data_IF_026157933037
#
_entry.id   IF_026157933037
#
_cell.length_a   1.000
_cell.length_b   1.000
_cell.length_c   1.000
_cell.angle_alpha   90.00
_cell.angle_beta   90.00
_cell.angle_gamma   90.00
#
_symmetry.space_group_name_H-M   'P 1'
#
loop_
_entity.id
_entity.type
_entity.pdbx_description
1 polymer ?
2 non-polymer ?
3 non-polymer ?
4 non-polymer ?
5 non-polymer ?
6 water ?
#
# COMPACT_ATOMS: atom_id res chain seq x y z
N UNK A 1 -25.84 1.75 -15.60
CA UNK A 1 -26.22 2.88 -14.72
C UNK A 1 -26.56 4.11 -15.58
N UNK A 2 -26.77 5.28 -14.97
CA UNK A 2 -27.21 6.42 -15.76
C UNK A 2 -26.12 7.48 -15.89
N UNK A 3 -25.06 7.41 -15.07
CA UNK A 3 -24.01 8.45 -15.09
C UNK A 3 -23.01 8.11 -16.20
N UNK A 4 -22.62 9.12 -16.98
CA UNK A 4 -21.74 8.88 -18.13
C UNK A 4 -20.34 8.61 -17.59
N UNK A 5 -19.54 7.92 -18.40
CA UNK A 5 -18.16 7.74 -18.01
C UNK A 5 -17.43 9.09 -18.05
N UNK A 6 -17.85 9.99 -18.95
CA UNK A 6 -17.27 11.32 -18.95
C UNK A 6 -17.43 12.01 -17.57
N UNK A 7 -18.63 11.90 -17.00
CA UNK A 7 -19.00 12.52 -15.74
C UNK A 7 -18.17 11.91 -14.59
N UNK A 8 -18.01 10.59 -14.60
CA UNK A 8 -17.23 9.90 -13.56
C UNK A 8 -15.77 10.34 -13.65
N UNK A 9 -15.23 10.39 -14.88
CA UNK A 9 -13.82 10.75 -15.08
C UNK A 9 -13.61 12.19 -14.63
N UNK A 10 -14.55 13.07 -14.96
CA UNK A 10 -14.42 14.49 -14.58
C UNK A 10 -14.47 14.63 -13.05
N UNK A 11 -15.41 13.95 -12.39
CA UNK A 11 -15.52 14.01 -10.93
C UNK A 11 -14.22 13.55 -10.25
N UNK A 12 -13.70 12.37 -10.62
CA UNK A 12 -12.52 11.87 -9.93
C UNK A 12 -11.30 12.75 -10.21
N UNK A 13 -11.14 13.18 -11.48
CA UNK A 13 -10.06 14.11 -11.77
C UNK A 13 -10.19 15.33 -10.83
N UNK A 14 -11.41 15.82 -10.64
CA UNK A 14 -11.58 17.02 -9.81
C UNK A 14 -11.16 16.79 -8.35
N UNK A 15 -11.28 15.55 -7.83
CA UNK A 15 -10.78 15.30 -6.46
C UNK A 15 -9.29 15.58 -6.35
N UNK A 16 -8.51 15.14 -7.34
CA UNK A 16 -7.07 15.40 -7.37
C UNK A 16 -6.76 16.88 -7.62
N UNK A 17 -7.50 17.49 -8.55
CA UNK A 17 -7.31 18.91 -8.85
C UNK A 17 -7.54 19.72 -7.58
N UNK A 18 -8.62 19.43 -6.85
CA UNK A 18 -8.98 20.22 -5.68
C UNK A 18 -7.90 20.08 -4.58
N UNK A 19 -7.18 18.98 -4.54
CA UNK A 19 -6.14 18.78 -3.54
C UNK A 19 -4.83 19.41 -4.01
N UNK A 20 -4.85 20.06 -5.17
CA UNK A 20 -3.65 20.70 -5.69
C UNK A 20 -2.50 19.71 -5.79
N UNK A 21 -2.79 18.48 -6.25
CA UNK A 21 -1.68 17.59 -6.54
C UNK A 21 -1.85 16.96 -7.91
N UNK A 22 -0.95 16.03 -8.25
CA UNK A 22 -1.02 15.27 -9.48
C UNK A 22 -1.13 13.79 -9.07
N UNK A 23 -2.13 13.07 -9.59
CA UNK A 23 -2.22 11.68 -9.15
C UNK A 23 -3.13 10.84 -10.04
N UNK A 24 -3.14 9.52 -9.75
CA UNK A 24 -4.00 8.60 -10.47
C UNK A 24 -4.60 7.65 -9.43
N UNK A 25 -5.75 7.07 -9.76
CA UNK A 25 -6.20 5.89 -9.02
C UNK A 25 -6.62 4.86 -10.05
N UNK A 26 -6.08 3.65 -9.87
CA UNK A 26 -6.36 2.54 -10.77
C UNK A 26 -7.31 1.63 -10.02
N UNK A 27 -8.36 1.17 -10.69
CA UNK A 27 -9.35 0.26 -10.11
C UNK A 27 -9.33 -1.01 -10.96
N UNK A 28 -9.49 -2.18 -10.36
CA UNK A 28 -9.57 -3.36 -11.19
C UNK A 28 -10.89 -4.08 -10.87
N UNK A 29 -11.73 -4.32 -11.90
CA UNK A 29 -12.92 -5.16 -11.76
C UNK A 29 -12.73 -6.40 -12.59
N UNK A 30 -12.65 -7.54 -11.90
CA UNK A 30 -12.27 -8.75 -12.59
C UNK A 30 -10.89 -8.55 -13.17
N UNK A 31 -10.77 -8.77 -14.49
CA UNK A 31 -9.47 -8.60 -15.14
C UNK A 31 -9.32 -7.20 -15.74
N UNK A 32 -10.33 -6.33 -15.67
CA UNK A 32 -10.33 -5.06 -16.42
C UNK A 32 -9.76 -3.93 -15.55
N UNK A 33 -8.75 -3.22 -16.07
CA UNK A 33 -8.18 -2.10 -15.32
C UNK A 33 -8.84 -0.80 -15.74
N UNK A 34 -9.14 0.06 -14.79
CA UNK A 34 -9.61 1.39 -15.13
C UNK A 34 -8.71 2.43 -14.47
N UNK A 35 -8.42 3.52 -15.21
CA UNK A 35 -7.50 4.50 -14.66
C UNK A 35 -8.21 5.85 -14.60
N UNK A 36 -8.15 6.49 -13.43
CA UNK A 36 -8.83 7.75 -13.20
C UNK A 36 -7.88 8.75 -12.52
N UNK A 37 -8.26 10.03 -12.50
CA UNK A 37 -7.45 11.02 -11.78
C UNK A 37 -7.05 12.18 -12.69
N UNK A 38 -6.06 12.97 -12.26
CA UNK A 38 -5.68 14.14 -13.04
C UNK A 38 -4.29 13.98 -13.63
N UNK A 39 -3.70 12.77 -13.55
CA UNK A 39 -2.41 12.58 -14.20
C UNK A 39 -2.28 11.14 -14.62
N UNK A 40 -2.97 10.74 -15.69
CA UNK A 40 -3.13 9.33 -15.98
C UNK A 40 -1.80 8.65 -16.33
N UNK A 41 -0.83 9.39 -16.91
CA UNK A 41 0.44 8.79 -17.31
C UNK A 41 1.22 8.27 -16.10
N UNK A 42 0.87 8.68 -14.88
CA UNK A 42 1.53 8.09 -13.72
C UNK A 42 1.30 6.57 -13.59
N UNK A 43 0.27 6.05 -14.25
CA UNK A 43 -0.15 4.65 -14.08
C UNK A 43 0.98 3.67 -14.33
N UNK A 44 1.86 3.92 -15.33
CA UNK A 44 2.88 2.94 -15.65
C UNK A 44 4.25 3.53 -15.35
N UNK A 45 4.30 4.53 -14.46
CA UNK A 45 5.60 5.04 -14.02
C UNK A 45 6.01 4.37 -12.71
N UNK A 46 7.33 4.25 -12.46
CA UNK A 46 7.87 3.54 -11.29
C UNK A 46 8.14 4.53 -10.16
N UNK A 47 7.77 4.17 -8.92
CA UNK A 47 8.06 5.03 -7.77
C UNK A 47 8.51 4.09 -6.64
N UNK A 48 9.12 4.64 -5.59
CA UNK A 48 9.44 3.74 -4.48
C UNK A 48 8.13 3.30 -3.82
N UNK A 49 8.07 2.08 -3.28
CA UNK A 49 6.84 1.62 -2.63
C UNK A 49 6.64 2.29 -1.27
N UNK A 50 7.72 2.78 -0.63
CA UNK A 50 7.64 3.34 0.73
C UNK A 50 6.89 2.33 1.61
N UNK A 51 5.99 2.80 2.50
CA UNK A 51 5.39 1.94 3.53
C UNK A 51 4.48 0.89 2.90
N UNK A 52 4.13 1.03 1.60
CA UNK A 52 3.32 -0.06 1.00
C UNK A 52 4.10 -1.37 1.02
N UNK A 53 5.44 -1.28 1.05
CA UNK A 53 6.25 -2.51 1.07
C UNK A 53 5.99 -3.32 2.36
N UNK A 54 5.48 -2.68 3.41
CA UNK A 54 5.24 -3.43 4.67
C UNK A 54 4.31 -4.61 4.43
N UNK A 55 3.38 -4.52 3.46
CA UNK A 55 2.57 -5.70 3.17
C UNK A 55 3.43 -6.92 2.82
N UNK A 56 4.39 -6.73 1.92
CA UNK A 56 5.22 -7.85 1.47
C UNK A 56 6.27 -8.18 2.54
N UNK A 57 6.81 -7.16 3.23
CA UNK A 57 7.76 -7.42 4.30
C UNK A 57 7.10 -8.38 5.32
N UNK A 58 5.86 -8.09 5.72
CA UNK A 58 5.11 -8.91 6.70
C UNK A 58 4.92 -10.35 6.17
N UNK A 59 4.48 -10.49 4.90
CA UNK A 59 4.29 -11.83 4.33
C UNK A 59 5.60 -12.62 4.40
N UNK A 60 6.70 -12.00 3.99
CA UNK A 60 7.98 -12.70 3.95
C UNK A 60 8.42 -13.08 5.39
N UNK A 61 8.25 -12.15 6.33
CA UNK A 61 8.72 -12.41 7.69
C UNK A 61 7.92 -13.55 8.33
N UNK A 62 6.57 -13.53 8.17
CA UNK A 62 5.72 -14.55 8.76
C UNK A 62 5.99 -15.89 8.07
N UNK A 63 6.08 -15.88 6.73
CA UNK A 63 6.27 -17.12 5.99
C UNK A 63 7.57 -17.80 6.42
N UNK A 64 8.64 -17.03 6.62
CA UNK A 64 9.93 -17.58 6.94
C UNK A 64 10.19 -17.64 8.47
N UNK A 65 9.14 -17.52 9.29
CA UNK A 65 9.22 -17.69 10.76
C UNK A 65 10.19 -16.70 11.39
N UNK A 66 10.20 -15.46 10.89
CA UNK A 66 11.05 -14.48 11.50
C UNK A 66 10.25 -13.72 12.57
N UNK A 67 8.93 -13.91 12.63
CA UNK A 67 8.06 -13.26 13.61
C UNK A 67 6.78 -14.07 13.69
N UNK A 68 5.97 -13.84 14.73
CA UNK A 68 4.62 -14.39 14.75
C UNK A 68 3.69 -13.20 14.80
N UNK A 69 2.37 -13.42 14.65
CA UNK A 69 1.42 -12.31 14.70
C UNK A 69 1.21 -11.81 16.12
N UNK A 70 1.64 -12.55 17.16
CA UNK A 70 1.42 -11.99 18.49
C UNK A 70 2.71 -11.44 19.12
N UNK A 71 3.84 -11.65 18.47
CA UNK A 71 5.13 -11.21 19.01
C UNK A 71 5.12 -9.70 19.21
N UNK A 72 5.62 -9.24 20.35
CA UNK A 72 5.61 -7.80 20.60
C UNK A 72 7.03 -7.31 20.38
N UNK A 73 7.24 -6.44 19.36
CA UNK A 73 8.54 -5.83 19.13
C UNK A 73 8.65 -4.65 20.10
N UNK A 74 9.67 -4.70 20.98
CA UNK A 74 9.80 -3.71 22.04
C UNK A 74 10.43 -2.44 21.52
N UNK A 75 9.93 -1.28 21.96
CA UNK A 75 10.60 -0.04 21.58
C UNK A 75 11.95 -0.02 22.29
N UNK A 76 13.02 0.37 21.58
CA UNK A 76 14.35 0.30 22.16
C UNK A 76 14.66 1.52 23.03
N UNK A 77 13.70 2.44 23.13
CA UNK A 77 13.83 3.59 24.03
C UNK A 77 14.50 4.78 23.35
N UNK A 78 14.89 4.69 22.06
CA UNK A 78 15.43 5.82 21.31
C UNK A 78 14.34 6.71 20.72
N UNK A 79 14.60 8.01 20.60
CA UNK A 79 13.63 8.98 20.11
C UNK A 79 13.26 8.61 18.68
N UNK A 80 11.97 8.72 18.31
CA UNK A 80 11.50 8.38 16.98
C UNK A 80 10.89 9.61 16.36
N UNK A 81 10.74 9.60 15.03
CA UNK A 81 10.10 10.71 14.36
C UNK A 81 8.72 10.98 14.95
N UNK A 82 7.93 9.95 15.28
CA UNK A 82 6.55 10.16 15.69
C UNK A 82 6.37 9.50 17.06
N UNK A 83 5.70 10.20 18.01
CA UNK A 83 5.52 9.66 19.36
C UNK A 83 4.79 8.33 19.41
N UNK A 84 3.85 8.14 18.47
CA UNK A 84 3.12 6.90 18.37
C UNK A 84 4.05 5.72 18.06
N UNK A 85 5.25 5.99 17.54
CA UNK A 85 6.20 4.93 17.27
C UNK A 85 6.97 4.54 18.55
N UNK A 86 6.84 5.34 19.64
CA UNK A 86 7.73 5.09 20.78
C UNK A 86 7.02 4.14 21.73
N UNK A 87 6.69 2.95 21.23
CA UNK A 87 5.96 2.00 22.03
C UNK A 87 6.16 0.62 21.43
N UNK A 88 5.77 -0.40 22.20
CA UNK A 88 5.91 -1.81 21.92
C UNK A 88 4.73 -2.18 21.04
N UNK A 89 4.99 -2.98 19.97
CA UNK A 89 3.88 -3.29 19.10
C UNK A 89 4.05 -4.61 18.35
N UNK A 90 2.91 -5.18 17.94
CA UNK A 90 2.92 -6.36 17.07
C UNK A 90 3.09 -5.86 15.63
N UNK A 91 3.33 -6.78 14.69
CA UNK A 91 3.38 -6.48 13.26
C UNK A 91 2.10 -5.79 12.83
N UNK A 92 0.95 -6.25 13.35
CA UNK A 92 -0.34 -5.69 12.96
C UNK A 92 -0.50 -4.25 13.39
N UNK A 93 -0.09 -3.97 14.63
CA UNK A 93 -0.13 -2.60 15.11
C UNK A 93 0.84 -1.71 14.33
N UNK A 94 2.05 -2.22 14.09
CA UNK A 94 3.04 -1.50 13.33
C UNK A 94 2.55 -1.26 11.89
N UNK A 95 1.78 -2.20 11.34
CA UNK A 95 1.20 -1.98 10.00
C UNK A 95 0.23 -0.80 10.03
N UNK A 96 -0.60 -0.71 11.09
CA UNK A 96 -1.60 0.36 11.14
C UNK A 96 -0.93 1.71 11.38
N UNK A 97 0.18 1.73 12.14
CA UNK A 97 0.85 2.99 12.42
C UNK A 97 1.97 3.28 11.42
N UNK A 98 2.13 2.40 10.41
CA UNK A 98 3.26 2.48 9.49
C UNK A 98 4.58 2.66 10.24
N UNK A 99 4.78 1.90 11.34
CA UNK A 99 5.99 2.01 12.16
C UNK A 99 7.20 1.36 11.47
N UNK A 100 7.93 2.16 10.68
CA UNK A 100 9.09 1.67 9.96
C UNK A 100 10.15 1.04 10.88
N UNK A 101 10.40 1.47 12.15
CA UNK A 101 11.44 0.79 12.94
C UNK A 101 11.16 -0.70 13.15
N UNK A 102 9.89 -1.08 13.25
CA UNK A 102 9.54 -2.49 13.50
C UNK A 102 9.80 -3.26 12.21
N UNK A 103 9.41 -2.69 11.06
CA UNK A 103 9.61 -3.37 9.78
C UNK A 103 11.08 -3.39 9.38
N UNK A 104 11.88 -2.41 9.82
CA UNK A 104 13.32 -2.51 9.62
C UNK A 104 13.93 -3.64 10.43
N UNK A 105 13.43 -3.84 11.66
CA UNK A 105 13.85 -4.98 12.47
C UNK A 105 13.49 -6.28 11.74
N UNK A 106 12.24 -6.37 11.26
CA UNK A 106 11.83 -7.58 10.55
C UNK A 106 12.74 -7.80 9.32
N UNK A 107 13.01 -6.73 8.55
CA UNK A 107 13.83 -6.92 7.34
C UNK A 107 15.24 -7.41 7.73
N UNK A 108 15.80 -6.84 8.79
CA UNK A 108 17.11 -7.31 9.26
C UNK A 108 17.06 -8.77 9.71
N UNK A 109 15.94 -9.25 10.29
CA UNK A 109 15.89 -10.65 10.69
C UNK A 109 15.84 -11.51 9.43
N UNK A 110 15.07 -11.06 8.44
CA UNK A 110 15.01 -11.84 7.20
C UNK A 110 16.38 -11.92 6.54
N UNK A 111 17.09 -10.78 6.49
CA UNK A 111 18.43 -10.67 5.96
C UNK A 111 18.41 -10.43 4.43
N UNK A 112 19.48 -9.82 3.90
CA UNK A 112 19.56 -9.40 2.50
C UNK A 112 19.37 -10.57 1.54
N UNK A 113 20.08 -11.68 1.79
CA UNK A 113 19.98 -12.81 0.87
C UNK A 113 18.57 -13.38 0.73
N UNK A 114 17.88 -13.63 1.84
CA UNK A 114 16.55 -14.22 1.75
C UNK A 114 15.56 -13.17 1.21
N UNK A 115 15.72 -11.90 1.67
CA UNK A 115 14.85 -10.82 1.21
C UNK A 115 14.93 -10.72 -0.34
N UNK A 116 16.13 -10.71 -0.91
CA UNK A 116 16.29 -10.58 -2.36
C UNK A 116 15.62 -11.77 -3.07
N UNK A 117 15.82 -12.98 -2.52
CA UNK A 117 15.23 -14.17 -3.10
C UNK A 117 13.72 -14.06 -3.07
N UNK A 118 13.13 -13.54 -1.97
CA UNK A 118 11.68 -13.65 -1.88
C UNK A 118 11.06 -12.54 -2.75
N UNK A 119 11.70 -11.39 -2.76
CA UNK A 119 11.15 -10.28 -3.54
C UNK A 119 11.18 -10.68 -5.04
N UNK A 120 12.31 -11.27 -5.48
CA UNK A 120 12.40 -11.88 -6.81
C UNK A 120 11.32 -12.94 -7.03
N UNK A 121 11.11 -13.83 -6.06
CA UNK A 121 10.15 -14.91 -6.20
C UNK A 121 8.74 -14.35 -6.40
N UNK A 122 8.41 -13.23 -5.74
CA UNK A 122 7.08 -12.64 -5.81
C UNK A 122 6.99 -11.76 -7.06
N UNK A 123 8.14 -11.40 -7.64
CA UNK A 123 8.09 -10.60 -8.85
C UNK A 123 7.58 -9.20 -8.50
N UNK A 124 7.98 -8.60 -7.37
CA UNK A 124 7.39 -7.34 -6.93
C UNK A 124 8.12 -6.16 -7.57
N UNK A 125 7.38 -5.35 -8.37
CA UNK A 125 7.99 -4.15 -8.94
C UNK A 125 9.18 -4.48 -9.83
N UNK A 126 10.25 -3.69 -9.78
CA UNK A 126 11.46 -3.95 -10.55
C UNK A 126 12.29 -5.07 -9.91
N UNK A 127 11.87 -5.58 -8.76
CA UNK A 127 12.49 -6.68 -8.04
C UNK A 127 13.93 -6.42 -7.53
N UNK A 128 14.38 -5.16 -7.49
CA UNK A 128 15.77 -4.83 -7.17
C UNK A 128 15.94 -4.26 -5.76
N UNK A 129 16.59 -5.01 -4.84
CA UNK A 129 16.68 -4.46 -3.47
C UNK A 129 18.10 -3.95 -3.18
N UNK A 130 19.07 -4.18 -4.08
CA UNK A 130 20.38 -3.56 -3.84
C UNK A 130 21.10 -4.23 -2.64
N UNK A 131 21.89 -3.47 -1.89
CA UNK A 131 22.80 -4.04 -0.91
C UNK A 131 22.45 -3.66 0.54
N UNK A 132 21.42 -2.82 0.78
CA UNK A 132 21.05 -2.42 2.13
C UNK A 132 19.68 -2.98 2.50
N UNK A 133 19.64 -3.94 3.42
CA UNK A 133 18.42 -4.68 3.66
C UNK A 133 17.37 -3.80 4.35
N UNK A 134 17.76 -2.64 4.93
CA UNK A 134 16.87 -1.93 5.86
C UNK A 134 16.32 -0.60 5.30
N UNK A 135 16.53 -0.35 4.00
CA UNK A 135 16.01 0.91 3.47
C UNK A 135 15.69 0.86 1.96
N UNK A 136 15.75 -0.32 1.37
CA UNK A 136 15.65 -0.43 -0.09
C UNK A 136 14.29 -0.03 -0.64
N UNK A 137 13.23 -0.08 0.19
CA UNK A 137 11.85 0.25 -0.19
C UNK A 137 11.58 1.74 0.05
N UNK A 138 12.55 2.47 0.61
CA UNK A 138 12.36 3.85 1.04
C UNK A 138 13.09 4.80 0.09
N UNK A 139 14.29 4.41 -0.35
CA UNK A 139 15.10 5.43 -1.04
C UNK A 139 15.58 4.83 -2.36
N UNK A 140 15.03 3.69 -2.74
CA UNK A 140 15.58 2.95 -3.87
C UNK A 140 16.57 1.89 -3.39
N UNK A 141 16.97 0.93 -4.24
CA UNK A 141 16.58 0.92 -5.68
C UNK A 141 15.24 0.30 -6.03
N UNK A 142 14.47 -0.18 -5.03
CA UNK A 142 13.23 -0.91 -5.31
C UNK A 142 12.17 0.09 -5.79
N UNK A 143 11.49 -0.21 -6.91
CA UNK A 143 10.44 0.69 -7.39
C UNK A 143 9.33 -0.14 -8.03
N UNK A 144 8.14 0.48 -8.12
CA UNK A 144 6.98 -0.29 -8.58
C UNK A 144 6.02 0.74 -9.19
N UNK A 145 5.19 0.31 -10.16
CA UNK A 145 4.21 1.23 -10.76
C UNK A 145 2.85 1.06 -10.07
N UNK A 146 1.93 2.06 -10.21
CA UNK A 146 0.56 1.90 -9.75
C UNK A 146 -0.15 0.69 -10.34
N UNK A 147 0.11 0.40 -11.64
CA UNK A 147 -0.42 -0.84 -12.20
C UNK A 147 0.09 -2.07 -11.43
N UNK A 148 1.41 -2.15 -11.20
CA UNK A 148 1.92 -3.30 -10.48
C UNK A 148 1.32 -3.34 -9.06
N UNK A 149 1.15 -2.19 -8.38
CA UNK A 149 0.62 -2.19 -7.02
C UNK A 149 -0.82 -2.69 -7.03
N UNK A 150 -1.65 -2.25 -7.99
CA UNK A 150 -3.04 -2.72 -7.98
C UNK A 150 -3.09 -4.24 -8.23
N UNK A 151 -2.18 -4.75 -9.05
CA UNK A 151 -2.16 -6.19 -9.33
C UNK A 151 -1.66 -6.98 -8.13
N UNK A 152 -0.65 -6.45 -7.41
CA UNK A 152 -0.28 -7.01 -6.10
C UNK A 152 -1.49 -7.12 -5.16
N UNK A 153 -2.26 -6.04 -5.03
CA UNK A 153 -3.40 -5.98 -4.14
C UNK A 153 -4.44 -7.02 -4.59
N UNK A 154 -4.64 -7.13 -5.91
CA UNK A 154 -5.52 -8.14 -6.48
C UNK A 154 -5.06 -9.55 -6.09
N UNK A 155 -3.76 -9.85 -6.25
CA UNK A 155 -3.23 -11.17 -5.90
C UNK A 155 -3.41 -11.47 -4.41
N UNK A 156 -3.07 -10.50 -3.53
CA UNK A 156 -3.24 -10.71 -2.07
C UNK A 156 -4.73 -10.89 -1.74
N UNK A 157 -5.60 -10.02 -2.27
CA UNK A 157 -7.01 -10.13 -1.95
C UNK A 157 -7.53 -11.54 -2.30
N UNK A 158 -6.97 -12.16 -3.33
CA UNK A 158 -7.46 -13.46 -3.82
C UNK A 158 -6.57 -14.62 -3.36
N UNK A 159 -5.66 -14.38 -2.41
CA UNK A 159 -4.77 -15.44 -1.95
C UNK A 159 -3.93 -16.07 -3.05
N UNK A 160 -3.50 -15.26 -4.02
CA UNK A 160 -2.82 -15.79 -5.18
C UNK A 160 -1.32 -15.61 -5.06
N UNK A 161 -0.83 -14.84 -4.07
CA UNK A 161 0.61 -14.72 -3.99
C UNK A 161 1.20 -16.07 -3.55
N UNK A 162 2.50 -16.33 -3.80
CA UNK A 162 3.12 -17.61 -3.51
C UNK A 162 3.58 -17.72 -2.06
N UNK A 163 2.60 -17.64 -1.16
CA UNK A 163 2.83 -17.85 0.26
C UNK A 163 1.72 -18.77 0.71
N UNK A 164 1.88 -19.41 1.88
CA UNK A 164 0.80 -20.16 2.44
C UNK A 164 -0.45 -19.31 2.53
N UNK A 165 -1.60 -19.97 2.43
CA UNK A 165 -2.87 -19.32 2.62
C UNK A 165 -2.89 -18.64 3.97
N UNK A 166 -2.34 -19.34 4.98
CA UNK A 166 -2.44 -18.80 6.33
C UNK A 166 -1.63 -17.48 6.44
N UNK A 167 -0.42 -17.46 5.87
CA UNK A 167 0.39 -16.24 5.83
C UNK A 167 -0.42 -15.07 5.22
N UNK A 168 -1.02 -15.31 4.04
CA UNK A 168 -1.82 -14.26 3.39
C UNK A 168 -2.97 -13.79 4.25
N UNK A 169 -3.71 -14.74 4.88
CA UNK A 169 -4.81 -14.34 5.73
C UNK A 169 -4.34 -13.51 6.94
N UNK A 170 -3.19 -13.85 7.50
CA UNK A 170 -2.73 -13.15 8.71
C UNK A 170 -2.40 -11.70 8.30
N UNK A 171 -1.74 -11.52 7.15
CA UNK A 171 -1.42 -10.14 6.73
C UNK A 171 -2.69 -9.37 6.36
N UNK A 172 -3.63 -9.99 5.62
CA UNK A 172 -4.82 -9.26 5.26
C UNK A 172 -5.56 -8.77 6.49
N UNK A 173 -5.58 -9.56 7.57
CA UNK A 173 -6.29 -9.09 8.76
C UNK A 173 -5.65 -7.78 9.25
N UNK A 174 -4.33 -7.60 9.04
CA UNK A 174 -3.63 -6.40 9.50
C UNK A 174 -4.06 -5.15 8.74
N UNK A 175 -4.74 -5.33 7.60
CA UNK A 175 -4.92 -4.20 6.67
C UNK A 175 -6.33 -3.60 6.67
N UNK A 176 -7.23 -4.03 7.57
CA UNK A 176 -8.57 -3.48 7.56
C UNK A 176 -8.56 -2.05 8.08
N UNK A 177 -9.00 -1.07 7.27
CA UNK A 177 -8.86 0.31 7.67
C UNK A 177 -10.23 0.96 7.74
N UNK A 178 -11.28 0.36 7.14
CA UNK A 178 -12.54 1.08 7.12
C UNK A 178 -13.71 0.14 6.84
N UNK A 179 -14.85 0.41 7.50
CA UNK A 179 -16.08 -0.33 7.24
C UNK A 179 -17.16 0.68 6.83
N UNK A 180 -17.80 0.42 5.68
CA UNK A 180 -18.76 1.37 5.11
C UNK A 180 -19.97 0.55 4.63
N UNK A 181 -21.15 0.84 5.21
CA UNK A 181 -22.42 0.13 5.08
C UNK A 181 -22.32 -1.30 4.52
N UNK A 182 -21.62 -2.23 5.19
CA UNK A 182 -21.50 -3.59 4.67
C UNK A 182 -20.21 -3.90 3.87
N UNK A 183 -19.57 -2.88 3.28
CA UNK A 183 -18.30 -2.99 2.58
C UNK A 183 -17.12 -2.89 3.56
N UNK A 184 -16.05 -3.63 3.30
CA UNK A 184 -14.85 -3.43 4.10
C UNK A 184 -13.70 -2.98 3.20
N UNK A 185 -12.93 -1.99 3.67
CA UNK A 185 -11.77 -1.52 2.92
C UNK A 185 -10.48 -1.98 3.60
N UNK A 186 -9.72 -2.78 2.86
CA UNK A 186 -8.40 -3.17 3.29
C UNK A 186 -7.40 -2.35 2.48
N UNK A 187 -6.42 -1.72 3.13
CA UNK A 187 -5.42 -0.98 2.34
C UNK A 187 -4.17 -0.69 3.17
N UNK A 188 -3.07 -0.35 2.48
CA UNK A 188 -1.87 0.18 3.14
C UNK A 188 -1.54 1.51 2.49
N UNK A 189 -1.27 2.52 3.33
CA UNK A 189 -0.84 3.81 2.82
C UNK A 189 0.68 3.83 2.69
N UNK A 190 1.18 4.86 1.95
CA UNK A 190 2.62 5.06 1.76
C UNK A 190 2.86 6.55 1.60
N UNK A 191 4.00 7.02 2.13
CA UNK A 191 4.38 8.42 1.94
C UNK A 191 5.91 8.40 1.89
N UNK A 192 6.48 8.46 0.69
CA UNK A 192 7.91 8.29 0.53
C UNK A 192 8.55 9.67 0.68
N UNK A 193 9.14 9.91 1.85
CA UNK A 193 9.70 11.23 2.15
C UNK A 193 11.20 11.29 1.83
N UNK A 194 11.80 10.15 1.53
CA UNK A 194 13.23 10.12 1.25
C UNK A 194 13.57 10.20 -0.23
N UNK A 195 12.58 10.55 -1.08
CA UNK A 195 12.78 10.75 -2.51
C UNK A 195 12.18 12.11 -2.91
N UNK A 196 12.56 12.61 -4.09
CA UNK A 196 12.05 13.90 -4.57
C UNK A 196 11.60 13.71 -6.02
N UNK A 197 10.35 14.10 -6.40
CA UNK A 197 9.32 14.55 -5.46
C UNK A 197 8.86 13.42 -4.53
N UNK A 198 8.11 13.77 -3.48
CA UNK A 198 7.63 12.78 -2.51
C UNK A 198 6.39 12.06 -3.06
N UNK A 199 6.32 10.75 -2.84
CA UNK A 199 5.23 9.97 -3.42
C UNK A 199 4.24 9.59 -2.32
N UNK A 200 2.92 9.63 -2.64
CA UNK A 200 1.88 9.17 -1.73
C UNK A 200 1.18 7.96 -2.37
N UNK A 201 0.85 6.93 -1.55
CA UNK A 201 0.16 5.74 -2.00
C UNK A 201 -1.04 5.42 -1.10
N UNK A 202 -2.08 4.78 -1.65
CA UNK A 202 -2.99 3.98 -0.83
C UNK A 202 -3.45 2.83 -1.70
N UNK A 203 -2.99 1.63 -1.36
CA UNK A 203 -3.17 0.48 -2.23
C UNK A 203 -3.93 -0.56 -1.43
N UNK A 204 -4.99 -1.13 -2.01
CA UNK A 204 -5.76 -2.09 -1.26
C UNK A 204 -6.92 -2.68 -2.08
N UNK A 205 -8.01 -3.02 -1.38
CA UNK A 205 -9.20 -3.53 -2.06
C UNK A 205 -10.43 -3.32 -1.22
N UNK A 206 -11.59 -3.30 -1.89
CA UNK A 206 -12.86 -3.23 -1.20
C UNK A 206 -13.38 -4.65 -1.21
N UNK A 207 -13.80 -5.15 -0.03
CA UNK A 207 -14.55 -6.40 -0.09
C UNK A 207 -16.03 -6.03 0.10
N UNK A 208 -16.86 -6.23 -0.93
CA UNK A 208 -18.27 -5.86 -0.87
C UNK A 208 -19.02 -6.93 -0.08
N UNK A 209 -20.23 -6.62 0.38
CA UNK A 209 -20.99 -7.47 1.30
C UNK A 209 -21.19 -8.86 0.70
N UNK A 210 -21.38 -8.91 -0.63
CA UNK A 210 -21.58 -10.14 -1.40
C UNK A 210 -20.29 -10.93 -1.61
N UNK A 211 -19.15 -10.42 -1.14
CA UNK A 211 -17.90 -11.16 -1.28
C UNK A 211 -16.98 -10.72 -2.45
N UNK A 212 -17.46 -9.88 -3.38
CA UNK A 212 -16.61 -9.49 -4.49
C UNK A 212 -15.49 -8.54 -4.01
N UNK A 213 -14.27 -8.74 -4.53
CA UNK A 213 -13.14 -7.90 -4.13
C UNK A 213 -12.73 -6.96 -5.27
N UNK A 214 -12.70 -5.64 -5.02
CA UNK A 214 -12.35 -4.68 -6.07
C UNK A 214 -11.07 -3.96 -5.62
N UNK A 215 -9.93 -4.40 -6.14
CA UNK A 215 -8.64 -3.77 -5.83
C UNK A 215 -8.43 -2.37 -6.41
N UNK A 216 -7.61 -1.56 -5.74
CA UNK A 216 -7.34 -0.20 -6.23
C UNK A 216 -5.93 0.19 -5.79
N UNK A 217 -5.34 1.16 -6.51
CA UNK A 217 -4.09 1.77 -6.04
C UNK A 217 -4.16 3.25 -6.38
N UNK A 218 -4.10 4.10 -5.35
CA UNK A 218 -3.99 5.53 -5.54
C UNK A 218 -2.52 5.87 -5.46
N UNK A 219 -2.07 6.81 -6.32
CA UNK A 219 -0.67 7.22 -6.32
C UNK A 219 -0.68 8.71 -6.64
N UNK A 220 -0.04 9.52 -5.79
CA UNK A 220 -0.06 10.97 -6.06
C UNK A 220 1.21 11.60 -5.52
N UNK A 221 1.37 12.89 -5.81
CA UNK A 221 2.55 13.61 -5.34
C UNK A 221 2.17 14.26 -4.04
N UNK A 222 2.91 13.96 -2.97
CA UNK A 222 2.58 14.58 -1.69
C UNK A 222 3.45 15.84 -1.63
N UNK A 223 2.88 16.94 -1.16
CA UNK A 223 3.73 18.12 -1.01
C UNK A 223 3.61 18.62 0.43
N UNK A 224 4.76 19.02 1.02
CA UNK A 224 4.80 19.64 2.35
C UNK A 224 3.65 20.65 2.44
N UNK A 225 2.87 20.52 3.52
CA UNK A 225 1.61 21.23 3.54
C UNK A 225 0.42 20.27 3.59
N UNK A 226 0.56 19.09 2.95
CA UNK A 226 -0.57 18.20 2.76
C UNK A 226 -0.72 17.33 3.99
N UNK A 227 -1.96 17.00 4.29
CA UNK A 227 -2.28 16.03 5.32
C UNK A 227 -2.32 14.60 4.72
N UNK A 228 -1.75 13.60 5.41
CA UNK A 228 -1.80 12.21 4.99
C UNK A 228 -3.21 11.74 4.65
N UNK A 229 -4.19 12.31 5.32
CA UNK A 229 -5.56 11.85 5.17
C UNK A 229 -6.14 12.21 3.79
N UNK A 230 -5.45 13.06 3.01
CA UNK A 230 -5.95 13.35 1.67
C UNK A 230 -5.94 12.06 0.81
N UNK A 231 -5.01 11.14 1.11
CA UNK A 231 -4.92 9.89 0.35
C UNK A 231 -6.21 9.10 0.55
N UNK A 232 -6.66 8.99 1.82
CA UNK A 232 -7.90 8.28 2.13
C UNK A 232 -9.12 9.04 1.57
N UNK A 233 -9.11 10.38 1.71
CA UNK A 233 -10.30 11.15 1.29
C UNK A 233 -10.51 11.07 -0.21
N UNK A 234 -9.45 11.19 -0.99
CA UNK A 234 -9.59 11.02 -2.43
C UNK A 234 -10.05 9.62 -2.78
N UNK A 235 -9.47 8.62 -2.09
CA UNK A 235 -9.79 7.25 -2.45
C UNK A 235 -11.27 6.96 -2.18
N UNK A 236 -11.75 7.38 -0.99
CA UNK A 236 -13.12 7.05 -0.60
C UNK A 236 -14.12 7.77 -1.52
N UNK A 237 -13.85 9.05 -1.84
CA UNK A 237 -14.72 9.81 -2.73
C UNK A 237 -14.77 9.17 -4.11
N UNK A 238 -13.64 8.61 -4.56
CA UNK A 238 -13.54 8.01 -5.89
C UNK A 238 -14.32 6.69 -5.90
N UNK A 239 -14.12 5.85 -4.88
CA UNK A 239 -14.84 4.58 -4.85
C UNK A 239 -16.34 4.83 -4.68
N UNK A 240 -16.67 5.87 -3.91
CA UNK A 240 -18.08 6.21 -3.74
C UNK A 240 -18.67 6.71 -5.07
N UNK A 241 -17.93 7.54 -5.82
CA UNK A 241 -18.43 8.12 -7.07
C UNK A 241 -18.75 6.99 -8.03
N UNK A 242 -17.94 5.95 -8.01
CA UNK A 242 -18.13 4.87 -8.95
C UNK A 242 -19.13 3.85 -8.40
N UNK A 243 -19.66 4.04 -7.19
CA UNK A 243 -20.62 3.08 -6.66
C UNK A 243 -19.97 1.81 -6.08
N UNK A 244 -18.65 1.81 -5.85
CA UNK A 244 -18.00 0.62 -5.34
C UNK A 244 -18.25 0.48 -3.84
N UNK A 245 -18.35 1.61 -3.15
CA UNK A 245 -18.80 1.63 -1.77
C UNK A 245 -19.95 2.62 -1.72
X LIG B 1 2.12 -7.39 -12.49
X LIG B 1 3.45 -7.39 -12.51
X LIG B 1 1.59 -8.35 -11.94
X LIG B 1 1.49 -6.38 -13.00
X LIG C 1 8.89 5.70 5.77
X LIG C 1 6.15 8.68 6.97
X LIG C 1 -1.16 8.74 8.25
X LIG C 1 5.27 5.34 3.72
X LIG C 1 1.12 7.65 5.92
X LIG C 1 -0.78 11.13 7.95
X LIG C 1 -3.08 10.24 8.12
X LIG C 1 2.07 5.98 4.72
X LIG C 1 7.59 5.48 7.74
X LIG C 1 5.69 4.95 4.83
X LIG C 1 1.00 8.25 9.90
X LIG C 1 -0.58 11.15 10.75
X LIG C 1 1.87 10.43 10.49
X LIG C 1 4.08 5.89 6.53
X LIG C 1 0.17 8.79 10.99
X LIG C 1 -1.68 10.42 10.13
X LIG C 1 3.14 9.22 8.36
X LIG C 1 2.06 6.86 5.67
X LIG C 1 3.28 6.95 6.56
X LIG C 1 7.60 5.20 6.35
X LIG C 1 5.30 7.57 7.59
X LIG C 1 0.54 10.21 11.21
X LIG C 1 2.32 9.05 9.98
X LIG C 1 6.36 5.89 5.78
X LIG C 1 5.43 6.17 6.96
X LIG C 1 3.83 7.88 7.46
X LIG C 1 -1.73 10.22 8.52
X LIG D 1 8.28 4.73 5.33
X LIG D 1 5.84 8.85 6.71
X LIG D 1 0.11 10.54 16.56
X LIG D 1 5.34 5.21 3.68
X LIG D 1 1.03 8.09 6.88
X LIG D 1 2.15 9.19 16.69
X LIG D 1 2.00 11.10 15.10
X LIG D 1 1.35 6.48 5.49
X LIG D 1 8.12 6.35 7.19
X LIG D 1 5.59 4.97 4.87
X LIG D 1 1.08 8.78 10.25
X LIG D 1 1.56 8.06 13.84
X LIG D 1 1.83 6.90 11.58
X LIG D 1 3.83 6.19 6.42
X LIG D 1 1.13 9.13 11.67
X LIG D 1 0.75 9.04 14.59
X LIG D 1 3.52 7.55 9.59
X LIG D 1 1.71 7.21 6.47
X LIG D 1 3.11 7.10 7.02
X LIG D 1 7.43 5.36 6.38
X LIG D 1 5.24 7.73 7.56
X LIG D 1 0.99 7.87 12.42
X LIG D 1 1.79 7.43 10.14
X LIG D 1 6.18 6.00 5.79
X LIG D 1 5.21 6.33 6.93
X LIG D 1 3.77 7.88 7.93
X LIG D 1 1.40 9.99 15.78
X LIG E 1 22.40 -12.49 4.90
X LIG E 1 22.13 -12.01 3.57
X LIG E 1 23.37 -13.56 4.87
X LIG E 1 22.92 -11.42 5.73
X LIG E 1 21.16 -12.99 5.46
X LIG F 1 -1.22 -23.51 1.88
X LIG F 1 -1.53 -22.32 1.14
X LIG F 1 0.10 -23.97 1.54
X LIG F 1 -1.33 -23.24 3.31
X LIG F 1 -2.20 -24.51 1.52
X LIG G 1 -11.09 4.46 -17.83
X LIG G 1 -10.86 5.58 -18.71
X LIG G 1 -9.85 3.67 -17.73
X LIG G 1 -11.53 4.97 -16.55
X LIG G 1 -12.12 3.61 -18.37
#
# INVERSE_FOLDING_TARGET
>A
MHISSQQHEKAIKSYFDEAQTQGVIIIKEGKNLSTYGNALARANKEYVPASTFKMLNALIGLENHKATTNEIFKWDGKKRTYPMWEKDMTLGEAMALSAVPVYQELARRTGLELMQKEVKRVNFGNTNIGTQVDNFWLVGPLKITPVQEVNFADDLAHNRLPFKLETQEEVKKMLLIKEVNGSKIYAKSGWGMGVTPQVGWLTGWVEQANGKKIPFSLNLEMKEGMSGSIRNEITYKSLENLGII
>B hetero
1 BCT C O1 O2 O3
>C hetero
1 4J6 CAA CAB NAC OAD OAE OAF OAG OAH OAI CAJ CAK CAL CAM NAN NAO NAP SAQ CAR CAS CAT CAU CAV CAW CAX CAY CAZ SBA
>D hetero
1 DRW CAA CAB NAC OAD OAE OAF OAG OAH OAI CAJ CAK CAL CAM NAN NAO NAP SAQ CAR CAS CAT CAU CAV CAW CAX CAY CAZ SBA
>E hetero
1 SO4 S O1 O2 O3 O4
>F hetero
1 SO4 S O1 O2 O3 O4
>G hetero
1 SO4 S O1 O2 O3 O4
#
